data_IF_568654409552
#
_entry.id   IF_568654409552
#
_cell.length_a   1.000
_cell.length_b   1.000
_cell.length_c   1.000
_cell.angle_alpha   90.00
_cell.angle_beta   90.00
_cell.angle_gamma   90.00
#
_symmetry.space_group_name_H-M   'P 1'
#
loop_
_entity.id
_entity.type
_entity.pdbx_description
1 polymer ?
#
# COMPACT_ATOMS: atom_id res chain seq x y z
N UNK A 1 49.85 -19.23 -15.92
CA UNK A 1 48.29 -20.23 -15.53
C UNK A 1 47.88 -19.77 -14.34
N UNK A 2 48.23 -19.42 -13.45
CA UNK A 2 48.21 -18.53 -12.32
C UNK A 2 47.57 -17.22 -12.31
N UNK A 3 48.42 -16.37 -13.14
CA UNK A 3 47.44 -15.00 -13.18
C UNK A 3 46.39 -15.16 -13.96
N UNK A 4 46.37 -15.90 -14.59
CA UNK A 4 44.94 -16.32 -15.85
C UNK A 4 43.79 -16.87 -14.57
N UNK A 5 43.90 -17.70 -14.06
CA UNK A 5 43.07 -17.95 -12.76
C UNK A 5 42.63 -17.14 -11.77
N UNK A 6 43.19 -16.24 -11.09
CA UNK A 6 43.34 -15.16 -10.40
C UNK A 6 42.42 -13.99 -11.14
N UNK A 7 42.67 -13.90 -12.23
CA UNK A 7 41.79 -12.73 -12.78
C UNK A 7 40.23 -13.50 -13.27
N UNK A 8 40.10 -14.53 -13.66
CA UNK A 8 39.15 -15.20 -13.80
C UNK A 8 38.08 -14.72 -12.47
N UNK A 9 38.71 -15.63 -11.51
CA UNK A 9 37.91 -15.58 -10.48
C UNK A 9 37.95 -14.05 -9.74
N UNK A 10 38.59 -12.89 -10.11
CA UNK A 10 38.01 -11.38 -9.37
C UNK A 10 37.11 -11.27 -10.49
N UNK A 11 36.85 -11.37 -11.74
CA UNK A 11 35.47 -11.57 -12.47
C UNK A 11 34.55 -11.91 -11.83
N UNK A 12 34.66 -12.99 -11.67
CA UNK A 12 33.19 -14.01 -11.20
C UNK A 12 32.90 -13.11 -9.68
N UNK A 13 33.83 -13.07 -8.97
CA UNK A 13 33.62 -12.59 -7.53
C UNK A 13 32.72 -11.03 -7.84
N UNK A 14 33.56 -10.49 -8.65
CA UNK A 14 32.40 -9.04 -9.25
C UNK A 14 31.35 -9.65 -9.91
N UNK A 15 30.99 -10.48 -10.29
CA UNK A 15 29.83 -11.16 -11.15
C UNK A 15 28.75 -11.03 -10.15
N UNK A 16 29.40 -12.16 -9.06
CA UNK A 16 28.84 -12.44 -8.16
C UNK A 16 28.19 -11.65 -6.88
N UNK A 17 29.30 -10.56 -6.79
CA UNK A 17 28.80 -9.26 -5.66
C UNK A 17 27.46 -8.51 -6.64
N UNK A 18 27.64 -8.39 -7.86
CA UNK A 18 26.42 -7.51 -8.53
C UNK A 18 24.97 -8.42 -9.01
N UNK A 19 25.09 -9.74 -9.27
CA UNK A 19 24.25 -10.32 -9.26
C UNK A 19 23.42 -10.92 -7.77
N UNK A 20 24.11 -11.03 -6.67
CA UNK A 20 23.70 -11.29 -5.84
C UNK A 20 23.00 -10.14 -5.18
N UNK A 21 23.57 -8.71 -5.03
CA UNK A 21 22.51 -7.19 -4.78
C UNK A 21 21.41 -7.32 -5.35
N UNK A 22 21.33 -7.51 -6.74
CA UNK A 22 20.08 -7.83 -7.44
C UNK A 22 19.15 -8.71 -7.32
N UNK A 23 19.55 -9.91 -7.08
CA UNK A 23 18.96 -11.18 -6.64
C UNK A 23 18.05 -10.86 -4.91
N UNK A 24 18.95 -10.58 -4.44
CA UNK A 24 18.26 -9.69 -3.20
C UNK A 24 17.07 -9.15 -2.93
N UNK A 25 17.68 -8.30 -4.15
CA UNK A 25 16.31 -6.90 -4.23
C UNK A 25 14.98 -8.14 -5.07
N UNK A 26 15.10 -8.49 -5.93
CA UNK A 26 14.65 -9.25 -6.91
C UNK A 26 13.16 -10.17 -5.94
N UNK A 27 14.39 -11.06 -5.52
CA UNK A 27 13.46 -12.19 -4.77
C UNK A 27 12.73 -11.62 -3.75
N UNK A 28 13.01 -10.58 -2.85
CA UNK A 28 12.52 -9.90 -1.87
C UNK A 28 11.06 -9.67 -2.35
N UNK A 29 11.22 -8.42 -3.53
CA UNK A 29 10.28 -7.71 -4.49
C UNK A 29 9.23 -9.31 -4.31
N UNK A 30 9.38 -10.01 -5.20
CA UNK A 30 8.62 -11.01 -5.82
C UNK A 30 8.01 -11.85 -4.55
N UNK A 31 8.58 -11.50 -3.49
CA UNK A 31 8.06 -12.48 -2.28
C UNK A 31 7.15 -11.66 -1.44
N UNK A 32 7.32 -10.49 -1.49
CA UNK A 32 6.78 -9.06 -0.45
C UNK A 32 6.10 -8.33 -1.43
N UNK A 33 6.27 -7.92 -2.69
CA UNK A 33 5.18 -7.19 -3.43
C UNK A 33 4.38 -7.68 -4.09
N UNK A 34 3.69 -8.84 -4.09
CA UNK A 34 2.97 -9.53 -4.55
C UNK A 34 2.40 -10.26 -3.33
N UNK A 35 2.35 -9.65 -2.20
CA UNK A 35 1.28 -10.33 -1.07
C UNK A 35 0.53 -9.34 -0.49
N UNK A 36 -0.87 -9.41 -0.47
CA UNK A 36 -1.85 -8.86 0.32
C UNK A 36 -1.45 -8.55 1.50
N UNK A 37 -0.89 -9.38 1.95
CA UNK A 37 -0.48 -9.81 3.61
C UNK A 37 0.68 -8.65 4.26
N UNK A 38 1.53 -8.18 3.04
CA UNK A 38 2.47 -7.12 3.48
C UNK A 38 1.96 -5.39 3.43
N UNK A 39 0.73 -5.62 2.74
CA UNK A 39 0.21 -4.15 2.25
C UNK A 39 -0.88 -4.13 3.82
N UNK A 40 -1.77 -5.34 3.84
CA UNK A 40 -2.62 -4.86 5.31
C UNK A 40 -1.64 -4.87 6.63
N UNK A 41 -0.17 -5.09 6.82
CA UNK A 41 0.71 -4.45 7.74
C UNK A 41 1.32 -3.41 7.52
N UNK A 42 1.52 -2.58 6.33
CA UNK A 42 1.64 -1.65 6.21
C UNK A 42 0.76 -0.51 6.66
N UNK A 43 -0.81 -0.78 6.23
CA UNK A 43 -2.06 -0.16 6.38
C UNK A 43 -2.53 0.12 7.90
N UNK A 44 -2.06 -1.19 8.51
CA UNK A 44 -2.18 -1.71 10.07
C UNK A 44 -1.24 -0.25 10.99
N UNK A 45 0.19 -0.65 10.13
CA UNK A 45 1.22 0.31 11.07
C UNK A 45 1.11 1.95 11.29
N UNK A 46 0.20 2.23 10.12
CA UNK A 46 0.05 3.92 9.55
C UNK A 46 -0.99 4.56 10.06
N UNK A 47 -1.97 3.69 10.77
CA UNK A 47 -3.23 3.28 11.08
C UNK A 47 -3.76 4.11 9.56
N UNK A 48 -3.54 3.41 8.55
CA UNK A 48 -4.67 4.20 7.34
C UNK A 48 -5.62 4.19 7.08
N UNK A 49 -6.81 3.45 7.31
CA UNK A 49 -7.82 3.01 7.11
C UNK A 49 -8.66 4.41 8.37
N UNK A 50 -8.22 4.78 9.59
CA UNK A 50 -8.49 6.04 10.78
C UNK A 50 -8.32 7.11 10.07
N UNK A 51 -7.05 7.45 9.17
CA UNK A 51 -6.94 8.44 8.75
C UNK A 51 -7.88 8.56 7.45
N UNK A 52 -8.45 8.26 6.71
CA UNK A 52 -9.05 8.27 5.41
C UNK A 52 -10.19 9.50 5.51
N UNK A 53 -11.50 8.86 6.12
CA UNK A 53 -12.04 9.96 6.79
C UNK A 53 -11.72 11.49 6.82
N UNK A 54 -10.21 11.64 7.61
CA UNK A 54 -10.16 13.07 7.38
C UNK A 54 -9.17 13.89 6.38
N UNK A 55 -8.81 12.92 5.61
CA UNK A 55 -8.40 12.89 3.98
C UNK A 55 -9.50 13.14 3.36
N UNK A 56 -10.43 12.90 2.88
CA UNK A 56 -11.77 13.06 2.53
C UNK A 56 -12.57 14.62 2.99
N UNK A 57 -12.50 14.52 4.11
CA UNK A 57 -13.18 16.10 4.70
C UNK A 57 -12.28 16.91 3.86
N UNK A 58 -11.08 16.86 4.37
CA UNK A 58 -10.30 18.32 3.80
C UNK A 58 -10.27 18.36 2.40
N UNK A 59 -10.12 17.04 1.31
CA UNK A 59 -10.96 16.80 -0.26
C UNK A 59 -12.01 17.67 -0.58
N UNK A 60 -12.90 17.34 0.37
CA UNK A 60 -14.16 18.19 -0.01
C UNK A 60 -14.43 19.90 -0.03
N UNK A 61 -13.08 20.25 0.82
CA UNK A 61 -13.19 21.74 0.71
C UNK A 61 -12.57 22.61 -0.01
N UNK A 62 -11.15 21.64 -0.40
CA UNK A 62 -10.78 22.00 -1.63
C UNK A 62 -11.44 21.50 -3.21
N UNK A 63 -12.76 21.15 -3.23
CA UNK A 63 -13.11 20.74 -4.20
C UNK A 63 -14.43 22.62 -4.29
N UNK A 64 -14.85 22.48 -5.33
CA UNK A 64 -15.97 23.98 -6.13
C UNK A 64 -17.26 23.28 -4.99
N UNK A 65 -17.17 24.49 -3.97
CA UNK A 65 -18.58 24.22 -3.41
C UNK A 65 -19.98 24.74 -4.00
N UNK A 66 -19.56 25.06 -5.21
CA UNK A 66 -20.58 25.02 -6.11
C UNK A 66 -21.40 23.80 -6.82
N UNK A 67 -20.29 22.98 -7.08
CA UNK A 67 -20.24 21.50 -7.35
C UNK A 67 -20.96 20.73 -5.97
N UNK A 68 -21.49 21.07 -4.81
CA UNK A 68 -22.16 20.12 -3.76
C UNK A 68 -23.37 20.62 -3.76
N UNK A 69 -24.01 19.46 -2.86
CA UNK A 69 -25.44 19.34 -2.77
C UNK A 69 -25.50 20.95 -1.39
N UNK A 70 -26.65 21.71 -2.02
CA UNK A 70 -26.76 22.35 -1.17
C UNK A 70 -26.99 22.48 0.57
N UNK A 71 -27.84 21.16 0.74
CA UNK A 71 -27.21 20.40 2.38
C UNK A 71 -25.64 20.31 2.80
N UNK A 72 -24.65 20.25 1.76
CA UNK A 72 -23.82 20.06 2.42
C UNK A 72 -22.35 21.68 2.08
N UNK A 73 -23.10 22.67 1.31
CA UNK A 73 -22.59 23.76 1.19
C UNK A 73 -22.08 24.33 2.50
N UNK A 74 -22.66 24.18 3.59
CA UNK A 74 -22.36 24.77 4.69
C UNK A 74 -21.61 24.19 5.91
N UNK A 75 -21.06 22.83 5.45
CA UNK A 75 -19.90 22.18 6.38
C UNK A 75 -18.66 22.35 6.56
N UNK A 76 -17.96 22.89 7.83
CA UNK A 76 -16.63 22.74 7.74
C UNK A 76 -15.88 21.30 7.53
N UNK A 77 -14.46 21.68 7.91
CA UNK A 77 -13.73 20.35 8.26
C UNK A 77 -14.53 19.15 9.03
N UNK A 78 -14.57 19.90 9.87
CA UNK A 78 -14.84 18.91 11.04
C UNK A 78 -16.14 18.29 11.20
N UNK A 79 -17.34 19.06 10.61
CA UNK A 79 -18.60 18.42 10.41
C UNK A 79 -18.26 17.14 9.19
N UNK A 80 -17.59 17.71 7.91
CA UNK A 80 -17.33 16.19 6.99
C UNK A 80 -16.40 15.22 7.72
N UNK A 81 -15.73 15.61 8.63
CA UNK A 81 -14.44 14.46 9.22
C UNK A 81 -15.51 13.84 10.20
N UNK A 82 -16.22 14.19 10.89
CA UNK A 82 -17.64 13.54 11.44
C UNK A 82 -18.76 12.88 10.88
N UNK A 83 -19.04 13.20 9.79
CA UNK A 83 -20.08 13.03 8.50
C UNK A 83 -18.96 11.70 7.92
N UNK A 84 -17.49 11.70 7.52
CA UNK A 84 -17.24 10.15 6.95
C UNK A 84 -16.69 9.48 8.01
N UNK A 85 -16.08 10.07 9.14
CA UNK A 85 -16.04 8.95 9.82
C UNK A 85 -17.21 7.80 10.56
N UNK A 86 -18.61 8.52 10.72
CA UNK A 86 -19.33 7.89 10.94
C UNK A 86 -20.10 6.98 9.82
N UNK A 87 -19.94 7.42 8.34
CA UNK A 87 -20.47 6.43 7.59
C UNK A 87 -19.54 5.63 7.17
N UNK A 88 -18.58 5.40 7.25
CA UNK A 88 -16.96 4.88 7.00
C UNK A 88 -16.43 4.50 7.96
N UNK A 89 -17.48 4.17 9.02
CA UNK A 89 -16.85 3.48 9.99
C UNK A 89 -15.19 2.96 9.51
N UNK A 90 -14.51 3.11 10.67
CA UNK A 90 -12.64 2.57 10.50
C UNK A 90 -12.83 0.76 10.64
N UNK A 91 -13.69 0.28 11.11
CA UNK A 91 -13.99 -1.69 10.91
C UNK A 91 -14.45 -1.34 9.42
N UNK A 92 -15.57 -1.00 8.72
CA UNK A 92 -16.13 -1.19 7.63
C UNK A 92 -14.83 -0.73 6.78
N UNK A 93 -14.31 0.26 6.54
CA UNK A 93 -13.23 0.83 5.57
C UNK A 93 -12.13 -0.26 5.81
N UNK A 94 -11.75 -0.64 7.00
CA UNK A 94 -10.69 -1.37 6.72
C UNK A 94 -11.48 -2.76 5.82
N UNK A 95 -12.43 -3.60 6.39
CA UNK A 95 -12.91 -4.86 6.11
C UNK A 95 -13.01 -4.77 4.34
N UNK A 96 -13.83 -3.08 3.71
CA UNK A 96 -13.88 -3.00 2.37
C UNK A 96 -12.24 -3.02 1.92
N UNK A 97 -11.23 -2.29 2.41
CA UNK A 97 -9.96 -2.19 1.80
C UNK A 97 -8.99 -3.86 1.69
N UNK A 98 -9.70 -4.43 2.91
CA UNK A 98 -8.48 -5.64 2.90
C UNK A 98 -9.43 -6.58 1.92
N UNK A 99 -10.00 -6.69 1.49
CA UNK A 99 -11.25 -7.02 0.63
C UNK A 99 -10.68 -6.78 -1.09
N UNK A 100 -10.29 -5.57 -1.09
CA UNK A 100 -10.20 -4.86 -2.24
C UNK A 100 -8.39 -5.62 -2.38
N UNK A 101 -7.71 -5.34 -1.39
CA UNK A 101 -6.50 -5.75 -1.58
C UNK A 101 -6.65 -7.08 -2.12
N UNK A 102 -6.87 -8.35 -1.04
CA UNK A 102 -7.08 -9.27 -1.17
C UNK A 102 -7.55 -9.69 -2.42
N UNK A 103 -8.44 -8.98 -3.03
CA UNK A 103 -9.17 -8.82 -4.49
C UNK A 103 -8.11 -8.54 -5.67
N UNK A 104 -6.98 -7.47 -5.63
CA UNK A 104 -6.42 -7.44 -6.03
C UNK A 104 -5.29 -8.77 -6.42
N UNK A 105 -4.75 -8.86 -5.24
CA UNK A 105 -3.42 -9.71 -5.06
C UNK A 105 -4.01 -11.20 -5.81
N UNK A 106 -5.17 -11.64 -5.70
CA UNK A 106 -5.51 -12.53 -6.21
C UNK A 106 -5.98 -12.35 -8.15
N UNK A 107 -5.75 -11.07 -8.09
CA UNK A 107 -5.93 -11.39 -10.04
C UNK A 107 -4.79 -11.01 -10.35
N UNK A 108 -3.47 -10.11 -9.40
CA UNK A 108 -2.28 -9.97 -9.99
C UNK A 108 -1.65 -11.50 -10.11
N UNK A 109 -2.14 -12.13 -9.19
CA UNK A 109 -1.45 -13.78 -8.75
C UNK A 109 -2.39 -14.85 -10.01
N UNK A 110 -3.27 -14.05 -10.77
CA UNK A 110 -3.89 -15.27 -11.80
C UNK A 110 -4.60 -16.50 -10.95
N UNK A 111 -5.12 -15.64 -9.64
CA UNK A 111 -6.07 -16.78 -8.81
C UNK A 111 -7.53 -16.47 -9.18
N UNK A 112 -7.87 -14.82 -9.36
CA UNK A 112 -9.23 -14.58 -10.02
C UNK A 112 -8.58 -14.02 -11.46
N UNK A 113 -9.97 -13.21 -12.23
CA UNK A 113 -10.15 -12.86 -13.37
C UNK A 113 -10.51 -11.30 -13.26
N UNK A 114 -10.92 -11.40 -11.67
CA UNK A 114 -11.89 -10.04 -11.59
C UNK A 114 -11.58 -9.35 -10.04
N UNK A 115 -11.31 -7.78 -10.02
CA UNK A 115 -11.01 -7.21 -9.04
C UNK A 115 -12.26 -6.59 -8.39
N UNK A 116 -12.82 -7.14 -7.64
CA UNK A 116 -14.39 -6.86 -6.89
C UNK A 116 -14.09 -5.89 -6.07
N UNK A 117 -14.94 -5.10 -5.48
CA UNK A 117 -14.79 -3.91 -4.02
C UNK A 117 -16.42 -4.91 -3.45
N UNK A 118 -16.39 -4.93 -2.24
CA UNK A 118 -17.78 -5.30 -1.66
C UNK A 118 -18.30 -3.83 -0.89
N UNK A 119 -19.33 -3.61 -1.31
CA UNK A 119 -20.12 -2.60 -0.64
C UNK A 119 -20.51 -2.96 0.36
N UNK A 120 -21.29 -4.01 0.46
CA UNK A 120 -22.26 -4.37 1.75
C UNK A 120 -21.43 -3.92 3.16
N UNK A 121 -20.45 -3.52 3.57
CA UNK A 121 -20.10 -3.24 5.02
C UNK A 121 -20.70 -1.72 4.50
N UNK A 122 -20.69 -1.03 3.78
CA UNK A 122 -20.98 0.88 3.80
C UNK A 122 -22.54 0.33 3.53
N UNK A 123 -22.70 -0.25 2.85
CA UNK A 123 -24.61 -0.63 3.04
C UNK A 123 -25.19 -0.40 4.41
N UNK A 124 -24.43 -1.73 5.12
CA UNK A 124 -24.66 -1.95 6.65
C UNK A 124 -24.53 -0.96 7.71
N UNK A 125 -23.58 -0.05 7.23
CA UNK A 125 -23.22 1.41 8.08
C UNK A 125 -24.56 2.29 7.79
N UNK A 126 -24.69 2.29 6.35
CA UNK A 126 -25.93 3.25 5.69
C UNK A 126 -27.00 3.27 6.34
N UNK A 127 -27.70 1.76 6.26
CA UNK A 127 -29.12 1.81 7.07
C UNK A 127 -29.13 1.30 8.70
N UNK A 128 -27.89 1.26 8.89
CA UNK A 128 -28.05 1.03 10.94
C UNK A 128 -27.67 2.71 11.32
N UNK A 129 -27.76 2.52 12.59
CA UNK A 129 -28.02 4.09 13.62
C UNK A 129 -26.87 4.98 12.82
N UNK A 130 -25.49 4.20 12.63
CA UNK A 130 -24.43 5.53 11.64
C UNK A 130 -25.11 6.05 10.94
N UNK A 131 -25.75 5.52 9.58
CA UNK A 131 -26.35 6.32 8.83
C UNK A 131 -27.34 7.42 9.12
N UNK A 132 -28.16 6.98 10.07
CA UNK A 132 -29.22 8.02 10.51
C UNK A 132 -28.87 9.34 11.90
N UNK A 133 -27.38 8.76 12.22
CA UNK A 133 -26.47 9.98 12.98
C UNK A 133 -25.64 10.83 12.17
N UNK A 134 -25.22 10.31 10.63
CA UNK A 134 -24.59 10.56 9.62
C UNK A 134 -25.90 12.14 9.35
N UNK A 135 -26.85 11.72 8.84
CA UNK A 135 -27.76 12.50 8.56
C UNK A 135 -28.07 13.74 9.17
N UNK A 136 -28.42 13.59 10.49
CA UNK A 136 -28.47 14.70 12.00
C UNK A 136 -26.98 15.18 11.95
N UNK A 137 -25.65 14.72 11.78
CA UNK A 137 -24.51 15.34 11.15
C UNK A 137 -24.31 16.23 10.39
N UNK A 138 -25.25 16.16 9.29
CA UNK A 138 -25.27 17.08 8.34
C UNK A 138 -26.41 17.98 8.54
N UNK A 139 -27.49 18.11 8.97
CA UNK A 139 -28.72 18.70 9.25
C UNK A 139 -28.43 19.45 10.68
N UNK A 140 -27.85 19.20 11.85
CA UNK A 140 -27.05 19.67 12.69
C UNK A 140 -26.04 21.03 12.06
N UNK A 141 -25.28 21.04 11.05
CA UNK A 141 -25.02 21.71 10.95
C UNK A 141 -25.13 22.51 10.07
N UNK A 142 -26.47 22.65 9.47
CA UNK A 142 -27.40 23.74 9.08
C UNK A 142 -27.77 25.07 10.19
N UNK A 143 -28.12 26.30 9.71
CA UNK A 143 -29.04 27.24 10.35
C UNK A 143 -30.50 26.26 10.98
N UNK A 144 -30.90 26.68 12.19
CA UNK A 144 -32.13 26.40 12.86
C UNK A 144 -32.73 26.45 12.35
N UNK A 145 -34.45 25.79 12.11
CA UNK A 145 -35.74 25.62 11.47
C UNK A 145 -36.41 26.46 11.85
N UNK A 146 -37.20 27.17 10.74
CA UNK A 146 -38.62 27.98 11.18
C UNK A 146 -39.53 27.23 11.53
N UNK A 147 -40.68 27.54 12.05
CA UNK A 147 -42.00 27.06 12.21
C UNK A 147 -42.57 26.68 10.58
N UNK A 148 -42.11 27.45 9.52
CA UNK A 148 -42.75 27.35 8.27
C UNK A 148 -41.81 26.34 7.66
N UNK A 149 -40.62 26.50 7.78
CA UNK A 149 -39.75 25.69 7.15
C UNK A 149 -40.02 24.09 8.02
N UNK A 150 -40.01 23.68 8.86
CA UNK A 150 -40.46 22.57 9.78
C UNK A 150 -41.53 21.65 8.86
N UNK A 151 -43.15 22.97 8.86
CA UNK A 151 -44.18 22.47 8.09
C UNK A 151 -43.83 21.88 6.55
N UNK A 152 -43.06 23.25 6.37
CA UNK A 152 -42.66 22.44 4.81
C UNK A 152 -41.58 20.92 4.49
N UNK A 153 -40.72 20.86 5.32
CA UNK A 153 -40.20 19.58 5.07
C UNK A 153 -41.00 18.56 5.47
N UNK A 154 -42.20 18.78 6.44
CA UNK A 154 -42.90 17.47 7.24
C UNK A 154 -44.01 17.20 5.70
N UNK A 155 -44.34 17.75 4.85
CA UNK A 155 -45.08 18.16 3.47
C UNK A 155 -43.99 17.23 2.37
N UNK A 156 -42.86 17.97 2.57
CA UNK A 156 -42.09 17.01 1.03
C UNK A 156 -41.57 16.01 1.63
N UNK A 157 -41.09 15.83 2.91
CA UNK A 157 -40.51 14.49 2.92
C UNK A 157 -42.18 13.24 2.63
N UNK A 158 -43.20 13.20 2.90
CA UNK A 158 -44.58 12.82 2.27
C UNK A 158 -44.67 12.54 1.13
N UNK A 159 -44.62 13.78 0.30
CA UNK A 159 -44.67 14.34 -1.00
C UNK A 159 -43.36 13.74 -2.04
N UNK A 160 -42.78 13.74 -1.82
CA UNK A 160 -41.24 13.30 -2.18
C UNK A 160 -40.41 14.36 -3.09
N UNK A 161 -41.03 15.82 -2.38
CA UNK A 161 -40.35 16.84 -2.86
C UNK A 161 -39.25 17.73 -2.15
N UNK A 162 -38.37 18.84 -2.92
CA UNK A 162 -37.26 19.23 -2.56
C UNK A 162 -37.22 19.21 -1.23
N UNK A 163 -36.72 19.20 -0.52
CA UNK A 163 -36.10 19.07 1.15
C UNK A 163 -35.49 20.62 0.98
N UNK A 164 -35.87 21.47 1.50
CA UNK A 164 -35.20 22.72 1.80
C UNK A 164 -34.30 22.12 3.41
N UNK A 165 -33.00 21.88 3.68
CA UNK A 165 -32.25 21.54 4.99
C UNK A 165 -32.20 22.56 5.41
N UNK A 166 -32.71 22.32 7.27
CA UNK A 166 -32.10 22.80 8.01
C UNK A 166 -32.45 22.12 9.21
N UNK A 167 -31.57 22.86 10.62
CA UNK A 167 -31.46 21.67 11.65
C UNK A 167 -32.72 22.38 12.68
N UNK A 168 -33.52 20.29 12.62
CA UNK A 168 -34.78 20.42 13.44
C UNK A 168 -34.63 20.36 14.72
N UNK A 169 -35.25 21.28 15.68
CA UNK A 169 -35.43 21.08 17.05
C UNK A 169 -35.35 19.48 17.53
N UNK A 170 -34.32 19.29 18.83
CA UNK A 170 -34.30 17.74 18.90
C UNK A 170 -35.32 16.85 19.20
N UNK A 171 -36.46 17.50 19.96
CA UNK A 171 -37.69 16.73 20.30
C UNK A 171 -38.30 16.11 18.96
N UNK A 172 -37.97 16.13 17.40
CA UNK A 172 -38.53 15.49 16.38
C UNK A 172 -37.62 15.14 15.87
N UNK A 173 -36.45 14.50 16.38
CA UNK A 173 -35.65 13.33 16.06
C UNK A 173 -35.78 12.03 16.64
N UNK A 174 -36.71 11.99 17.41
CA UNK A 174 -37.23 10.52 17.37
C UNK A 174 -38.27 10.41 15.99
N UNK A 175 -38.97 11.32 15.85
CA UNK A 175 -40.14 11.06 14.91
C UNK A 175 -39.39 11.11 13.84
N UNK A 176 -38.38 11.82 13.31
CA UNK A 176 -37.81 11.64 11.81
C UNK A 176 -37.01 10.15 11.89
N UNK A 177 -36.51 9.81 13.15
CA UNK A 177 -35.52 8.73 12.34
C UNK A 177 -35.99 7.71 11.77
N UNK A 178 -37.31 7.40 11.81
CA UNK A 178 -38.28 6.04 11.18
C UNK A 178 -38.02 6.36 10.00
N UNK A 179 -38.53 7.90 9.34
CA UNK A 179 -38.59 8.09 8.02
C UNK A 179 -37.11 8.16 7.43
N UNK A 180 -36.20 9.01 8.13
CA UNK A 180 -35.07 8.54 7.71
C UNK A 180 -34.63 7.10 7.06
N UNK A 181 -34.41 6.66 7.89
CA UNK A 181 -33.93 5.13 8.14
C UNK A 181 -34.83 4.35 7.25
N UNK A 182 -35.95 4.30 6.77
CA UNK A 182 -36.86 4.44 5.38
C UNK A 182 -36.51 4.96 4.30
N UNK A 183 -35.94 6.16 4.28
CA UNK A 183 -35.38 6.56 2.78
C UNK A 183 -33.61 5.79 2.36
N UNK A 184 -33.35 5.52 3.88
CA UNK A 184 -31.76 5.43 4.08
C UNK A 184 -32.25 3.66 2.80
N UNK A 185 -33.43 2.55 3.53
CA UNK A 185 -32.95 1.67 3.19
C UNK A 185 -33.60 1.44 1.37
N UNK A 186 -34.30 2.55 1.26
CA UNK A 186 -34.72 2.75 -0.22
C UNK A 186 -33.68 3.11 -1.01
N UNK A 187 -32.58 4.06 -0.29
CA UNK A 187 -31.19 4.72 -0.84
C UNK A 187 -30.83 3.72 -1.26
N UNK A 188 -30.04 2.30 -0.25
CA UNK A 188 -29.16 1.36 -0.03
C UNK A 188 -29.41 0.26 -1.31
N UNK A 189 -30.83 0.41 -1.50
CA UNK A 189 -31.14 -0.71 -2.74
C UNK A 189 -30.82 -0.43 -4.23
N UNK A 190 -30.42 1.11 -4.19
CA UNK A 190 -30.08 1.17 -5.82
C UNK A 190 -28.47 0.92 -5.85
N UNK A 191 -27.99 0.72 -4.53
CA UNK A 191 -26.48 0.72 -4.55
C UNK A 191 -25.89 -1.04 -4.68
N UNK A 192 -25.02 -1.59 -5.88
CA UNK A 192 -24.86 -2.68 -5.25
C UNK A 192 -23.91 -3.41 -4.41
N UNK A 193 -24.25 -4.59 -4.31
CA UNK A 193 -23.57 -5.22 -3.17
C UNK A 193 -22.03 -4.85 -3.26
N UNK A 194 -21.74 -5.44 -4.54
CA UNK A 194 -20.13 -5.47 -5.43
C UNK A 194 -20.01 -4.50 -6.11
N UNK A 195 -18.69 -3.84 -6.21
CA UNK A 195 -18.53 -3.22 -8.31
C UNK A 195 -17.46 -4.24 -8.35
N UNK A 196 -17.40 -4.22 -9.79
CA UNK A 196 -16.40 -4.98 -10.66
C UNK A 196 -14.77 -3.46 -10.95
N UNK A 197 -14.10 -3.47 -9.91
CA UNK A 197 -13.26 -2.53 -10.65
C UNK A 197 -12.69 -2.48 -11.67
N UNK A 198 -11.90 -3.68 -11.78
CA UNK A 198 -11.49 -4.20 -13.00
C UNK A 198 -11.52 -5.78 -13.30
N UNK A 199 -11.61 -5.89 -14.97
CA UNK A 199 -11.04 -7.22 -15.79
C UNK A 199 -10.53 -7.92 -16.15
N UNK A 200 -9.84 -8.99 -16.42
CA UNK A 200 -9.22 -9.57 -16.97
C UNK A 200 -9.28 -9.14 -18.63
N UNK A 201 -8.36 -8.79 -19.62
CA UNK A 201 -8.53 -8.74 -20.64
C UNK A 201 -8.97 -9.97 -21.39
N UNK A 202 -9.60 -10.34 -21.86
CA UNK A 202 -9.46 -11.52 -23.30
C UNK A 202 -8.51 -11.97 -23.57
N UNK A 203 -7.64 -10.91 -24.34
CA UNK A 203 -6.47 -10.79 -25.70
C UNK A 203 -5.80 -9.98 -24.34
N UNK A 204 -3.96 -10.23 -24.62
CA UNK A 204 -2.90 -9.40 -24.45
C UNK A 204 -2.97 -9.33 -22.89
N UNK A 205 -3.55 -10.45 -21.93
CA UNK A 205 -3.16 -10.10 -20.69
C UNK A 205 -2.15 -9.61 -19.99
N UNK A 206 -1.66 -8.26 -19.58
CA UNK A 206 -0.56 -7.88 -18.82
C UNK A 206 0.20 -9.09 -17.90
N UNK A 207 -1.05 -10.08 -17.29
CA UNK A 207 -0.36 -10.66 -16.22
C UNK A 207 0.26 -11.85 -16.52
N UNK A 208 0.18 -12.33 -17.73
CA UNK A 208 1.06 -13.24 -18.27
C UNK A 208 2.73 -12.84 -18.21
N UNK A 209 2.94 -11.45 -19.09
CA UNK A 209 4.15 -10.67 -18.56
C UNK A 209 4.48 -10.52 -17.46
N UNK A 210 3.57 -10.45 -16.16
CA UNK A 210 3.68 -10.39 -14.76
C UNK A 210 4.83 -11.50 -14.65
N UNK A 211 3.81 -12.60 -14.51
CA UNK A 211 4.23 -13.48 -13.99
C UNK A 211 5.48 -14.47 -14.92
N UNK A 212 6.20 -14.15 -16.05
CA UNK A 212 7.27 -14.26 -16.90
C UNK A 212 8.51 -13.83 -15.60
N UNK A 213 8.24 -12.24 -15.29
CA UNK A 213 8.87 -11.33 -14.70
C UNK A 213 9.16 -11.96 -13.28
N UNK A 214 8.15 -12.37 -13.13
CA UNK A 214 8.17 -13.07 -11.40
C UNK A 214 8.70 -13.97 -10.80
N UNK A 215 8.68 -15.39 -12.30
CA UNK A 215 9.53 -16.24 -12.54
C UNK A 215 11.01 -16.26 -12.43
N UNK A 216 11.49 -15.18 -13.13
CA UNK A 216 12.47 -14.48 -13.29
C UNK A 216 13.23 -14.13 -12.18
N UNK A 217 12.27 -13.88 -11.47
CA UNK A 217 12.84 -12.49 -9.98
C UNK A 217 12.92 -13.65 -8.93
N UNK A 218 12.09 -15.02 -9.07
CA UNK A 218 11.86 -15.94 -8.51
C UNK A 218 13.38 -16.72 -8.50
N UNK A 219 13.65 -17.08 -10.13
CA UNK A 219 15.18 -17.45 -9.99
C UNK A 219 16.48 -16.75 -10.13
N UNK A 220 15.92 -15.37 -9.25
CA UNK A 220 17.69 -14.86 -9.50
C UNK A 220 18.54 -15.02 -8.76
N UNK A 221 18.45 -15.70 -7.31
CA UNK A 221 19.02 -16.23 -6.56
C UNK A 221 20.22 -17.40 -7.42
N UNK A 222 19.77 -18.49 -8.20
CA UNK A 222 20.63 -19.06 -9.07
C UNK A 222 21.85 -18.72 -9.45
N UNK A 223 21.34 -17.67 -10.56
CA UNK A 223 22.83 -17.03 -11.15
C UNK A 223 23.90 -16.52 -10.35
N UNK A 224 23.83 -15.56 -9.11
CA UNK A 224 24.96 -15.61 -8.33
C UNK A 224 25.60 -16.55 -7.45
N UNK A 225 24.22 -18.50 -7.56
CA UNK A 225 25.23 -19.50 -7.28
C UNK A 225 26.42 -20.25 -8.21
N UNK A 226 25.80 -19.50 -9.27
CA UNK A 226 26.43 -20.24 -10.13
C UNK A 226 28.14 -19.40 -10.21
N UNK A 227 27.93 -18.02 -10.02
CA UNK A 227 29.24 -17.46 -10.49
C UNK A 227 29.85 -17.59 -8.85
N UNK A 228 29.24 -17.89 -7.59
CA UNK A 228 30.22 -17.97 -6.42
C UNK A 228 30.47 -19.45 -6.34
N UNK A 229 30.19 -20.73 -7.48
CA UNK A 229 30.56 -21.93 -7.69
C UNK A 229 32.01 -21.74 -8.74
N UNK A 230 31.58 -21.17 -10.24
CA UNK A 230 32.38 -21.03 -10.82
C UNK A 230 34.08 -20.45 -9.78
N UNK A 231 33.80 -18.89 -9.12
CA UNK A 231 34.80 -18.55 -8.53
C UNK A 231 35.60 -19.51 -7.03
N UNK A 232 34.79 -20.28 -7.46
CA UNK A 232 35.18 -21.77 -6.12
C UNK A 232 35.78 -22.51 -7.20
N UNK A 233 35.73 -23.04 -8.20
CA UNK A 233 36.73 -24.04 -9.13
C UNK A 233 37.62 -23.13 -9.41
N UNK A 234 37.83 -22.08 -9.55
CA UNK A 234 39.17 -20.75 -10.08
C UNK A 234 39.97 -20.48 -9.08
N UNK A 235 39.45 -19.81 -8.21
CA UNK A 235 40.33 -19.58 -6.75
C UNK A 235 40.65 -20.66 -5.74
N UNK A 236 39.83 -21.89 -5.34
CA UNK A 236 40.07 -22.49 -3.86
C UNK A 236 41.00 -23.43 -4.14
N UNK A 237 42.13 -23.12 -4.03
CA UNK A 237 43.29 -24.41 -3.58
C UNK A 237 43.33 -24.81 -1.88
N UNK A 238 42.83 -24.44 -1.25
CA UNK A 238 43.03 -24.45 0.00
C UNK A 238 41.73 -23.70 0.67
N UNK A 239 41.86 -23.99 1.76
CA UNK A 239 40.34 -23.99 3.00
C UNK A 239 40.72 -22.53 3.60
N UNK A 240 41.91 -21.92 3.69
CA UNK A 240 42.38 -20.54 3.73
C UNK A 240 41.67 -19.46 2.54
N UNK A 241 42.29 -19.93 1.46
CA UNK A 241 41.58 -19.29 0.18
C UNK A 241 40.02 -19.69 -0.02
N UNK A 242 39.67 -20.12 0.31
CA UNK A 242 37.92 -20.45 0.18
C UNK A 242 37.58 -19.47 1.04
N UNK A 243 38.08 -19.37 2.89
CA UNK A 243 37.66 -18.41 3.54
C UNK A 243 37.85 -17.19 2.47
N UNK A 244 38.70 -16.78 2.45
CA UNK A 244 38.57 -15.38 2.25
C UNK A 244 38.21 -14.74 0.81
N UNK A 245 38.13 -15.61 -0.09
CA UNK A 245 37.39 -15.19 -1.45
C UNK A 245 35.82 -15.08 -1.33
N UNK A 246 35.32 -16.57 -0.16
CA UNK A 246 34.03 -16.16 -0.09
C UNK A 246 33.66 -15.23 0.77
N UNK A 247 34.50 -14.65 1.80
CA UNK A 247 34.82 -13.98 3.15
C UNK A 247 34.42 -12.52 2.36
N UNK A 248 35.58 -11.69 1.22
CA UNK A 248 35.25 -11.15 0.56
C UNK A 248 33.80 -10.40 -0.03
N UNK A 249 33.96 -11.75 -0.84
CA UNK A 249 32.36 -11.47 -1.84
C UNK A 249 31.14 -11.42 -0.91
N UNK A 250 30.81 -11.97 0.07
CA UNK A 250 30.03 -11.92 1.09
C UNK A 250 29.99 -10.99 1.85
N UNK A 251 31.17 -9.97 2.16
CA UNK A 251 31.34 -8.67 2.88
C UNK A 251 30.77 -7.53 2.29
N UNK A 252 31.09 -7.65 0.62
CA UNK A 252 31.04 -6.57 -0.37
C UNK A 252 29.78 -6.80 -0.54
N UNK A 253 28.82 -7.92 -0.66
CA UNK A 253 27.56 -8.18 -1.20
C UNK A 253 26.49 -7.37 -0.07
N UNK A 254 26.88 -8.17 1.14
CA UNK A 254 26.19 -7.57 2.84
C UNK A 254 26.68 -5.88 2.60
N UNK A 255 27.56 -5.67 2.78
CA UNK A 255 27.56 -4.03 2.64
C UNK A 255 26.73 -3.16 1.28
N UNK A 256 27.12 -3.62 0.36
CA UNK A 256 26.54 -2.51 -0.90
C UNK A 256 24.58 -2.99 -0.50
N UNK A 257 24.19 -4.02 -0.24
CA UNK A 257 22.74 -4.36 -0.32
C UNK A 257 22.15 -3.83 0.84
N UNK A 258 23.12 -3.83 1.95
CA UNK A 258 22.67 -2.59 3.29
C UNK A 258 22.48 -1.62 2.57
N UNK A 259 23.49 -1.14 2.63
CA UNK A 259 23.52 0.61 2.07
C UNK A 259 22.33 0.63 1.29
N UNK A 260 21.98 0.11 -0.07
CA UNK A 260 20.83 0.00 -0.65
C UNK A 260 19.41 0.00 0.06
N UNK A 261 19.57 -0.91 1.04
CA UNK A 261 18.35 -1.02 2.22
C UNK A 261 18.58 0.41 3.03
N UNK A 262 19.76 1.22 3.20
CA UNK A 262 19.58 2.25 4.00
C UNK A 262 18.67 3.63 3.25
N UNK A 263 19.41 3.73 1.99
CA UNK A 263 19.49 4.57 1.06
C UNK A 263 18.19 4.56 0.43
N UNK A 264 17.56 3.35 0.24
CA UNK A 264 16.47 3.08 -0.72
C UNK A 264 15.35 3.49 -0.89
N UNK A 265 14.88 3.80 0.41
CA UNK A 265 13.57 4.38 1.14
C UNK A 265 13.50 6.08 0.26
N UNK A 266 14.66 6.82 0.74
CA UNK A 266 14.33 8.16 0.15
C UNK A 266 14.25 7.89 -1.52
N UNK A 267 15.45 7.57 -1.67
CA UNK A 267 15.73 7.45 -3.77
C UNK A 267 14.11 6.90 -4.19
N UNK A 268 13.81 5.91 -3.75
CA UNK A 268 12.86 5.27 -4.31
C UNK A 268 11.08 6.37 -4.03
N UNK A 269 11.43 6.99 -2.76
CA UNK A 269 10.39 7.87 -2.37
C UNK A 269 9.91 9.20 -3.47
N UNK A 270 11.48 9.59 -3.82
CA UNK A 270 11.38 10.78 -5.05
C UNK A 270 11.21 10.29 -5.92
N UNK A 271 11.80 9.50 -6.56
CA UNK A 271 11.05 8.51 -7.87
C UNK A 271 9.77 8.13 -8.20
N UNK A 272 9.31 8.19 -6.66
CA UNK A 272 8.11 7.74 -7.21
C UNK A 272 6.93 9.18 -6.81
N UNK A 273 7.65 10.17 -6.02
CA UNK A 273 7.07 11.42 -6.34
C UNK A 273 6.82 12.18 -7.53
N UNK A 274 8.17 12.06 -8.33
CA UNK A 274 8.05 12.57 -9.55
C UNK A 274 7.37 11.80 -10.43
N UNK A 275 7.32 10.50 -11.17
CA UNK A 275 5.99 9.30 -11.50
C UNK A 275 5.17 10.01 -11.27
N UNK A 276 4.54 10.06 -9.73
CA UNK A 276 3.29 10.27 -9.27
C UNK A 276 2.84 11.78 -10.03
N UNK A 277 3.29 12.73 -9.90
CA UNK A 277 3.21 14.43 -9.77
C UNK A 277 3.49 14.30 -11.75
N UNK A 278 3.74 13.58 -12.31
CA UNK A 278 3.79 13.43 -13.79
C UNK A 278 2.73 12.94 -14.63
N UNK A 279 1.97 12.20 -13.83
CA UNK A 279 0.94 10.69 -14.25
C UNK A 279 -0.47 11.21 -13.74
N UNK A 280 -0.40 12.60 -12.35
CA UNK A 280 -1.65 12.55 -11.81
C UNK A 280 -2.17 13.81 -12.44
N UNK A 281 -3.83 13.53 -12.58
CA UNK A 281 -4.38 14.81 -13.53
C UNK A 281 -4.31 15.79 -12.60
N UNK A 282 -4.03 17.46 -12.84
CA UNK A 282 -3.99 18.27 -12.20
C UNK A 282 -5.42 18.68 -11.23
N UNK A 283 -6.33 17.76 -11.66
CA UNK A 283 -7.57 18.38 -10.66
C UNK A 283 -7.28 17.49 -9.03
N UNK A 284 -6.72 16.16 -8.95
CA UNK A 284 -6.21 15.85 -7.59
C UNK A 284 -5.98 16.62 -6.71
N UNK A 285 -6.73 16.99 -5.57
CA UNK A 285 -5.91 17.98 -4.45
C UNK A 285 -4.56 17.53 -3.61
N UNK A 286 -3.79 18.15 -3.76
CA UNK A 286 -2.67 17.98 -3.20
C UNK A 286 -2.33 17.19 -1.92
N UNK A 287 -3.47 17.16 -1.24
CA UNK A 287 -3.61 16.16 0.14
C UNK A 287 -3.26 14.86 -0.24
N UNK A 288 -4.07 14.42 -1.27
CA UNK A 288 -3.75 12.92 -1.47
C UNK A 288 -2.37 12.67 -2.18
N UNK A 289 -1.58 13.36 -2.62
CA UNK A 289 -0.24 13.45 -3.06
C UNK A 289 0.33 13.34 -1.67
N UNK A 290 0.78 14.09 -0.73
CA UNK A 290 1.20 13.74 0.35
C UNK A 290 0.61 12.71 0.79
N UNK A 291 -0.21 11.85 1.08
CA UNK A 291 -1.26 10.66 2.04
C UNK A 291 -0.28 9.79 0.67
N UNK A 292 -0.75 9.51 -0.67
CA UNK A 292 -0.39 8.83 -0.88
C UNK A 292 1.53 8.52 -1.13
N UNK A 293 2.40 9.69 -1.18
CA UNK A 293 3.47 9.63 -0.62
C UNK A 293 4.01 8.99 1.01
N UNK A 294 3.60 8.76 1.53
CA UNK A 294 3.98 8.64 2.84
C UNK A 294 3.54 7.16 2.60
N UNK A 295 2.31 6.71 2.09
CA UNK A 295 1.62 5.62 2.21
C UNK A 295 2.67 4.43 1.11
N UNK A 296 3.63 5.00 0.06
CA UNK A 296 4.73 4.56 -0.68
C UNK A 296 6.12 4.07 0.37
N UNK A 297 5.58 5.70 0.74
CA UNK A 297 7.28 5.03 2.03
C UNK A 297 7.12 3.96 2.74
N UNK A 298 6.22 4.13 3.25
CA UNK A 298 5.98 2.74 4.69
C UNK A 298 5.68 1.38 3.40
N UNK A 299 4.72 1.21 2.66
CA UNK A 299 5.07 0.26 1.86
C UNK A 299 6.68 -0.44 1.10
N UNK A 300 6.75 0.40 0.50
CA UNK A 300 8.70 0.31 0.52
C UNK A 300 9.87 0.25 1.43
N UNK A 301 9.09 0.71 2.57
CA UNK A 301 10.11 0.57 4.00
C UNK A 301 9.86 -1.22 3.95
N UNK A 302 8.78 -1.57 3.38
CA UNK A 302 8.14 -2.89 3.91
C UNK A 302 8.73 -3.84 3.44
N UNK A 303 8.80 -3.48 2.05
CA UNK A 303 9.68 -3.96 0.91
C UNK A 303 11.01 -4.29 0.99
N UNK A 304 11.68 -2.89 1.41
CA UNK A 304 13.35 -3.03 1.76
C UNK A 304 14.16 -3.47 2.85
N UNK A 305 13.51 -3.51 4.05
CA UNK A 305 13.89 -4.12 5.51
C UNK A 305 14.26 -5.44 5.54
N UNK A 306 13.92 -6.24 4.85
CA UNK A 306 14.47 -7.53 4.34
C UNK A 306 15.87 -7.52 4.20
N UNK A 307 15.63 -6.32 2.83
CA UNK A 307 16.77 -6.59 2.16
C UNK A 307 18.21 -5.61 2.89
N UNK A 308 17.46 -5.36 3.95
CA UNK A 308 19.28 -4.78 4.70
C UNK A 308 19.34 -5.48 6.13
N UNK A 309 18.29 -6.26 6.69
CA UNK A 309 19.01 -7.37 7.31
C UNK A 309 19.73 -8.42 6.84
N UNK A 310 18.97 -8.79 5.58
CA UNK A 310 20.17 -10.08 4.94
C UNK A 310 20.99 -9.69 4.61
N UNK A 311 21.44 -8.62 3.65
CA UNK A 311 22.78 -7.72 3.36
C UNK A 311 23.58 -7.51 4.70
N UNK A 312 23.27 -7.02 5.93
CA UNK A 312 24.09 -6.96 7.22
C UNK A 312 24.37 -8.45 7.75
N UNK A 313 23.57 -9.51 7.68
CA UNK A 313 24.18 -10.74 7.89
C UNK A 313 24.81 -11.57 7.27
N UNK A 314 24.77 -11.34 5.82
CA UNK A 314 25.89 -11.84 4.99
C UNK A 314 27.04 -11.02 5.16
N UNK A 315 27.45 -9.35 5.51
CA UNK A 315 28.28 -9.28 5.60
C UNK A 315 29.17 -9.34 7.18
N UNK A 316 28.10 -9.97 8.08
CA UNK A 316 28.56 -10.23 9.60
C UNK A 316 29.19 -11.51 9.51
N UNK A 317 28.92 -12.33 8.40
CA UNK A 317 29.17 -13.50 7.98
C UNK A 317 30.91 -13.47 7.17
N UNK A 318 30.54 -13.02 6.27
CA UNK A 318 31.64 -11.97 5.63
C UNK A 318 32.90 -12.05 6.21
N UNK A 319 32.66 -10.70 6.95
CA UNK A 319 33.56 -10.54 7.62
C UNK A 319 34.32 -11.67 9.06
N UNK A 320 33.43 -12.10 9.76
CA UNK A 320 33.50 -13.62 10.28
C UNK A 320 34.88 -14.82 9.25
N UNK A 321 33.88 -14.59 8.08
CA UNK A 321 35.08 -15.89 7.61
C UNK A 321 36.48 -15.04 7.47
N UNK A 322 36.49 -14.21 6.89
CA UNK A 322 38.07 -13.48 6.98
C UNK A 322 38.50 -13.24 8.20
N UNK A 323 38.05 -13.18 9.08
CA UNK A 323 38.81 -13.23 10.49
C UNK A 323 39.43 -14.64 10.89
N UNK A 324 38.13 -15.50 10.75
CA UNK A 324 38.59 -17.06 10.66
C UNK A 324 40.04 -17.42 9.60
N UNK A 325 39.74 -16.87 8.17
CA UNK A 325 40.51 -16.73 7.42
C UNK A 325 42.47 -16.30 7.99
N UNK A 326 42.01 -15.25 8.15
CA UNK A 326 43.29 -14.63 8.74
C UNK A 326 44.04 -15.39 9.87
N UNK A 327 43.67 -15.83 10.81
CA UNK A 327 44.11 -16.39 12.06
C UNK A 327 44.38 -18.02 11.80
N UNK A 328 43.89 -19.20 10.67
CA UNK A 328 44.60 -19.91 10.30
C UNK A 328 46.01 -19.74 9.67
N UNK A 329 45.90 -18.45 8.34
CA UNK A 329 47.27 -18.02 7.90
C UNK A 329 48.46 -17.96 9.23
N UNK A 330 48.02 -17.05 9.89
CA UNK A 330 49.11 -16.76 10.96
C UNK A 330 49.09 -18.21 12.16
N UNK A 331 48.67 -19.05 11.66
CA UNK A 331 48.98 -20.21 12.51
C UNK A 331 49.71 -21.21 11.44
N UNK A 332 49.71 -21.36 10.13
CA UNK A 332 50.33 -22.18 9.38
C UNK A 332 52.04 -21.64 9.19
N UNK A 333 51.91 -20.13 9.53
CA UNK A 333 53.30 -19.63 9.34
C UNK A 333 54.08 -19.66 10.70
N UNK A 334 53.06 -20.23 11.99
CA UNK A 334 54.61 -19.79 12.67
C UNK A 334 55.00 -21.94 12.94
#
# INVERSE_FOLDING_TARGET
MESFKKSLAGLFAALFVMSAVFALLLFNFDRRGFSAETYHKAFAKDDFYNRLPTVLAEAMITTDQSQLPIAMSGMDVQAWDSFFRTILAPDALTTMGDGLLNSTFAYLNQQADIVQLSLVPLKTSMVGPSGVQAIYGILGAQPDCTLMQLAQMGFDLISGGSIQFCNPPAELEPVMTPAIQAQLQVAVTLIPDQITVYEAPLQNDPRQKLQIARLFMRLSPILPLVFLLLMTIFAVNTFTSWLTWWGASFLATGTLASLMGLTGAPIFSAIFQGLLTSRLPDYLPSIFLNYASDLAATMLQALITPVLWQGLIMAVIGLMMLLIGYFVKASQTR
#
